data_IF_146932305674
#
_entry.id   IF_146932305674
#
_cell.length_a   1.000
_cell.length_b   1.000
_cell.length_c   1.000
_cell.angle_alpha   90.00
_cell.angle_beta   90.00
_cell.angle_gamma   90.00
#
_symmetry.space_group_name_H-M   'P 1'
#
loop_
_entity.id
_entity.type
_entity.pdbx_description
1 polymer ?
#
# COMPACT_ATOMS: atom_id res chain seq x y z
N UNK A 1 5.29 -1.40 4.92
CA UNK A 1 6.52 -0.95 3.67
C UNK A 1 7.42 -1.65 3.18
N UNK A 2 8.06 -2.32 4.50
CA UNK A 2 9.07 -2.96 4.19
C UNK A 2 8.56 -4.38 2.85
N UNK A 3 7.75 -4.82 2.79
CA UNK A 3 7.28 -5.97 2.04
C UNK A 3 7.05 -5.45 0.58
N UNK A 4 5.83 -4.31 0.88
CA UNK A 4 5.85 -3.65 -0.80
C UNK A 4 6.72 -3.17 -1.29
N UNK A 5 7.92 -2.50 -0.59
CA UNK A 5 9.40 -2.13 -1.56
C UNK A 5 9.96 -3.20 -1.94
N UNK A 6 9.97 -4.63 -1.46
CA UNK A 6 10.83 -5.64 -1.92
C UNK A 6 9.72 -6.01 -2.85
N UNK A 7 8.72 -6.23 -2.50
CA UNK A 7 7.92 -7.10 -3.95
C UNK A 7 8.29 -6.25 -5.28
N UNK A 8 8.06 -4.50 -4.82
CA UNK A 8 8.36 -3.51 -6.19
C UNK A 8 9.98 -4.35 -6.22
N UNK A 9 10.97 -4.09 -5.74
CA UNK A 9 12.06 -4.55 -6.03
C UNK A 9 12.21 -5.83 -7.04
N UNK A 10 11.53 -6.85 -6.23
CA UNK A 10 11.31 -8.09 -7.00
C UNK A 10 10.78 -8.23 -8.52
N UNK A 11 9.85 -7.26 -8.55
CA UNK A 11 8.86 -7.37 -10.01
C UNK A 11 9.35 -6.59 -11.03
N UNK A 12 10.09 -5.23 -10.74
CA UNK A 12 10.41 -4.30 -10.89
C UNK A 12 12.10 -3.78 -11.60
N UNK A 13 12.49 -4.42 -10.27
CA UNK A 13 14.52 -4.85 -10.17
C UNK A 13 14.80 -3.41 -10.36
N UNK A 14 13.97 -2.61 -9.73
CA UNK A 14 14.10 -1.18 -9.16
C UNK A 14 15.49 -1.58 -7.52
N UNK A 15 16.11 -0.26 -7.64
CA UNK A 15 16.97 -0.32 -6.35
C UNK A 15 16.02 0.18 -5.21
N UNK A 16 16.25 -0.33 -3.87
CA UNK A 16 15.59 0.22 -2.46
C UNK A 16 15.28 1.59 -2.72
N UNK A 17 15.54 2.51 -2.97
CA UNK A 17 15.76 3.76 -2.80
C UNK A 17 14.46 4.43 -3.62
N UNK A 18 14.52 3.82 -4.50
CA UNK A 18 13.61 4.19 -6.41
C UNK A 18 11.92 3.49 -5.43
N UNK A 19 12.53 2.46 -5.60
CA UNK A 19 10.86 1.23 -4.76
C UNK A 19 10.41 2.18 -3.88
N UNK A 20 11.18 2.66 -2.60
CA UNK A 20 10.55 3.27 -1.64
C UNK A 20 9.91 4.46 -1.60
N UNK A 21 10.55 5.64 -2.90
CA UNK A 21 9.85 6.14 -3.29
C UNK A 21 8.45 6.18 -3.99
N UNK A 22 8.63 4.84 -4.92
CA UNK A 22 7.54 4.51 -6.16
C UNK A 22 6.60 4.23 -4.88
N UNK A 23 6.71 3.74 -3.59
CA UNK A 23 5.73 3.55 -2.59
C UNK A 23 5.00 4.64 -2.15
N UNK A 24 5.97 5.93 -2.18
CA UNK A 24 5.05 7.06 -1.53
C UNK A 24 5.01 8.02 -2.52
N UNK A 25 4.89 8.22 -3.80
CA UNK A 25 4.29 8.42 -4.80
C UNK A 25 2.83 8.05 -5.14
N UNK A 26 2.88 6.08 -4.96
CA UNK A 26 1.28 5.92 -4.94
C UNK A 26 0.88 5.65 -3.58
N UNK A 27 1.02 6.29 -2.68
CA UNK A 27 0.67 6.33 -1.43
C UNK A 27 -0.38 8.02 -1.18
N UNK A 28 0.71 8.87 -2.02
CA UNK A 28 0.17 10.13 -1.98
C UNK A 28 -1.53 10.25 -2.99
N UNK A 29 -0.89 9.43 -4.30
CA UNK A 29 -1.90 9.20 -5.10
C UNK A 29 -3.59 8.58 -5.43
N UNK A 30 -3.23 7.60 -4.01
CA UNK A 30 -3.93 6.60 -3.66
C UNK A 30 -4.74 7.19 -2.92
N UNK A 31 -4.02 8.41 -1.61
CA UNK A 31 -4.73 9.56 -0.68
C UNK A 31 -5.63 9.95 -1.29
N UNK A 32 -5.53 10.86 -2.22
CA UNK A 32 -6.31 11.78 -3.10
C UNK A 32 -7.17 11.56 -3.93
N UNK A 33 -7.30 9.93 -4.17
CA UNK A 33 -8.27 9.11 -5.27
C UNK A 33 -9.10 8.20 -4.50
N UNK A 34 -8.79 7.63 -3.27
CA UNK A 34 -9.76 6.85 -2.11
C UNK A 34 -10.86 7.59 -1.65
N UNK A 35 -12.00 6.89 -1.15
CA UNK A 35 -12.82 7.72 -0.51
C UNK A 35 -12.10 7.56 0.86
N UNK A 36 -12.26 7.70 1.97
CA UNK A 36 -12.01 8.08 3.45
C UNK A 36 -11.85 7.06 4.03
N UNK A 37 -13.43 5.77 3.83
CA UNK A 37 -13.49 4.92 4.51
C UNK A 37 -12.24 3.50 3.80
N UNK A 38 -11.61 4.29 2.53
CA UNK A 38 -11.04 3.12 2.01
C UNK A 38 -9.78 3.58 2.32
N UNK A 39 -8.69 5.01 2.58
CA UNK A 39 -7.94 5.94 2.61
C UNK A 39 -7.50 5.30 4.29
N UNK A 40 -8.60 5.21 4.74
CA UNK A 40 -7.70 4.76 6.29
C UNK A 40 -7.34 3.33 6.40
N UNK A 41 -8.35 2.54 5.25
CA UNK A 41 -7.65 0.93 5.46
C UNK A 41 -6.19 0.86 5.06
N UNK A 42 -5.85 1.36 3.84
CA UNK A 42 -4.90 1.69 3.12
C UNK A 42 -3.49 2.05 3.70
N UNK A 43 -3.93 3.22 4.77
CA UNK A 43 -2.78 4.12 5.82
C UNK A 43 -2.33 2.99 6.90
N UNK A 44 -3.42 2.44 7.15
CA UNK A 44 -3.13 1.34 8.65
C UNK A 44 -2.36 0.24 7.93
N UNK A 45 -2.35 -0.28 6.84
CA UNK A 45 -1.83 -1.58 5.88
C UNK A 45 -0.27 -0.68 5.20
N UNK A 46 0.06 0.08 5.21
CA UNK A 46 0.97 1.08 4.23
C UNK A 46 1.90 1.78 5.39
N UNK A 47 1.03 2.14 6.89
CA UNK A 47 2.18 2.53 8.05
C UNK A 47 3.01 1.80 8.81
N UNK A 48 2.39 0.45 8.69
CA UNK A 48 2.85 -0.58 9.35
C UNK A 48 2.47 -0.97 10.86
N UNK A 49 1.36 0.62 11.33
CA UNK A 49 1.10 0.25 12.39
C UNK A 49 -0.40 -0.39 12.69
N UNK A 50 -0.34 -1.76 12.72
CA UNK A 50 -1.73 -2.27 12.94
C UNK A 50 -1.35 -3.88 11.87
N UNK A 51 -1.06 -4.91 12.85
CA UNK A 51 -1.31 -6.17 11.94
C UNK A 51 -2.40 -6.58 11.49
N UNK A 52 -3.36 -5.54 10.73
CA UNK A 52 -4.14 -5.65 9.52
C UNK A 52 -3.40 -7.10 8.52
N UNK A 53 -3.64 -8.37 8.66
CA UNK A 53 -3.20 -9.02 7.54
C UNK A 53 -3.67 -8.44 6.20
N UNK A 54 -2.71 -8.29 4.88
CA UNK A 54 -3.30 -7.74 3.94
C UNK A 54 -3.93 -8.36 3.22
N UNK A 55 -4.45 -10.00 3.12
CA UNK A 55 -5.28 -10.42 2.76
C UNK A 55 -7.03 -9.68 3.35
N UNK A 56 -6.78 -9.73 4.61
CA UNK A 56 -8.34 -9.05 5.15
C UNK A 56 -8.57 -7.88 4.76
N UNK A 57 -7.61 -7.09 4.30
CA UNK A 57 -7.85 -5.42 3.66
C UNK A 57 -8.42 -5.47 2.44
N UNK A 58 -7.46 -6.67 1.59
CA UNK A 58 -7.77 -7.26 0.03
C UNK A 58 -9.47 -7.49 0.18
N UNK A 59 -10.45 -8.32 1.27
CA UNK A 59 -11.27 -8.98 1.16
C UNK A 59 -12.47 -7.83 1.03
N UNK A 60 -12.21 -6.63 1.91
CA UNK A 60 -12.97 -5.69 2.19
C UNK A 60 -13.36 -4.93 1.21
N UNK A 61 -11.44 -4.43 0.28
CA UNK A 61 -11.84 -3.60 -1.10
C UNK A 61 -12.49 -4.67 -1.77
N UNK A 62 -12.35 -6.12 -2.33
CA UNK A 62 -13.45 -6.89 -2.90
C UNK A 62 -14.81 -6.65 -2.75
N UNK A 63 -15.47 -6.44 -1.80
CA UNK A 63 -16.75 -5.87 -1.12
C UNK A 63 -17.61 -5.05 -1.80
N UNK A 64 -16.11 -3.95 -1.26
CA UNK A 64 -16.65 -2.66 -1.72
C UNK A 64 -16.82 -2.65 -3.51
N UNK A 65 -16.14 -2.88 -4.73
CA UNK A 65 -16.16 -3.14 -5.81
C UNK A 65 -17.31 -4.48 -6.69
#
# INVERSE_FOLDING_TARGET
MKEIVKKLMDETNLDEKLAEKVVEVLKSYLGDKLPEPIQSQVEKVLGGEGGLDLGSAADKLKDLF
#
